data_IF_041174309390
#
_entry.id   IF_041174309390
#
_cell.length_a   1.000
_cell.length_b   1.000
_cell.length_c   1.000
_cell.angle_alpha   90.00
_cell.angle_beta   90.00
_cell.angle_gamma   90.00
#
_symmetry.space_group_name_H-M   'P 1'
#
loop_
_entity.id
_entity.type
_entity.pdbx_description
1 polymer ?
#
# COMPACT_ATOMS: atom_id res chain seq x y z
N UNK A 1 16.23 28.51 49.39
CA UNK A 1 17.04 27.17 48.33
C UNK A 1 16.14 26.60 48.36
N UNK A 2 15.53 26.19 47.43
CA UNK A 2 14.58 25.49 46.56
C UNK A 2 14.99 24.92 45.23
N UNK A 3 15.85 23.77 45.03
CA UNK A 3 15.82 23.37 43.76
C UNK A 3 14.69 22.79 42.96
N UNK A 4 15.18 23.49 41.54
CA UNK A 4 13.85 22.71 40.54
C UNK A 4 14.69 21.89 40.34
N UNK A 5 13.85 20.65 40.02
CA UNK A 5 14.81 19.81 39.06
C UNK A 5 13.39 19.51 38.35
N UNK A 6 13.91 19.73 36.65
CA UNK A 6 13.16 19.72 35.83
C UNK A 6 12.89 18.27 35.06
N UNK A 7 11.20 18.57 34.95
CA UNK A 7 10.72 17.18 34.17
C UNK A 7 11.23 16.65 32.87
N UNK A 8 12.18 16.25 32.66
CA UNK A 8 12.45 15.21 31.42
C UNK A 8 11.24 14.79 30.90
N UNK A 9 10.81 15.64 29.84
CA UNK A 9 9.98 14.89 28.53
C UNK A 9 10.51 13.93 28.49
N UNK A 10 9.96 12.42 28.46
CA UNK A 10 9.94 11.23 27.53
C UNK A 10 9.32 11.33 26.45
N UNK A 11 9.76 11.59 25.16
CA UNK A 11 9.69 11.55 23.51
C UNK A 11 9.44 10.20 23.59
N UNK A 12 8.06 9.26 23.38
CA UNK A 12 7.89 7.94 22.87
C UNK A 12 8.22 8.43 21.63
N UNK A 13 9.30 7.92 20.99
CA UNK A 13 9.70 7.48 19.94
C UNK A 13 9.04 6.37 19.27
N UNK A 14 7.89 5.89 18.29
CA UNK A 14 7.76 4.98 17.78
C UNK A 14 8.71 4.44 17.50
N UNK A 15 9.16 3.27 17.58
CA UNK A 15 10.13 2.71 17.45
C UNK A 15 9.54 1.74 16.00
N UNK A 16 9.92 3.25 14.62
CA UNK A 16 9.60 2.31 13.35
C UNK A 16 10.37 1.00 12.94
N UNK A 17 9.78 -0.28 12.93
CA UNK A 17 10.13 -1.27 12.79
C UNK A 17 11.52 -1.19 11.30
N UNK A 18 12.61 -2.25 11.94
CA UNK A 18 14.02 -1.63 11.10
C UNK A 18 14.06 -1.91 9.82
N UNK A 19 15.03 -0.92 9.08
CA UNK A 19 15.31 -1.19 8.28
C UNK A 19 15.88 -2.43 7.78
N UNK A 20 14.64 -3.59 7.11
CA UNK A 20 15.61 -4.94 6.95
C UNK A 20 16.78 -4.37 5.62
N UNK A 21 18.09 -5.10 6.33
CA UNK A 21 19.32 -5.20 5.11
C UNK A 21 18.75 -5.82 4.26
N UNK A 22 18.21 -6.73 4.01
CA UNK A 22 18.08 -7.91 2.85
C UNK A 22 16.96 -6.81 2.04
N UNK A 23 17.83 -7.41 0.57
CA UNK A 23 16.83 -7.09 0.00
C UNK A 23 15.97 -7.72 -1.12
N UNK A 24 15.17 -7.25 -1.48
CA UNK A 24 14.00 -8.03 -2.97
C UNK A 24 15.31 -9.25 -3.68
N UNK A 25 14.58 -10.56 -2.99
CA UNK A 25 15.07 -11.77 -3.50
C UNK A 25 16.22 -12.20 -2.74
N UNK A 26 17.08 -11.52 -1.85
CA UNK A 26 18.02 -12.20 -0.70
C UNK A 26 16.91 -13.31 0.22
N UNK A 27 18.07 -14.16 0.31
CA UNK A 27 17.29 -14.92 1.54
C UNK A 27 16.80 -14.36 2.60
N UNK A 28 15.68 -14.85 3.48
CA UNK A 28 15.85 -14.53 4.63
C UNK A 28 15.35 -15.23 5.82
N UNK A 29 15.78 -16.52 5.60
CA UNK A 29 15.10 -17.86 6.58
C UNK A 29 15.76 -18.84 5.82
N UNK A 30 15.77 -19.82 6.41
CA UNK A 30 16.14 -21.51 6.39
C UNK A 30 16.91 -22.28 7.63
N UNK A 31 16.93 -23.48 7.88
CA UNK A 31 17.22 -24.36 8.79
C UNK A 31 19.37 -24.08 8.96
N UNK A 32 19.57 -23.64 9.91
CA UNK A 32 21.27 -23.08 10.22
C UNK A 32 21.44 -21.28 9.34
N UNK A 33 20.58 -20.99 8.65
CA UNK A 33 20.76 -19.51 8.31
C UNK A 33 21.10 -18.68 9.07
N UNK A 34 22.36 -18.13 9.26
CA UNK A 34 22.68 -16.85 10.15
C UNK A 34 22.09 -15.79 10.22
N UNK A 35 21.80 -15.65 9.24
CA UNK A 35 21.66 -13.85 8.19
C UNK A 35 20.45 -13.21 8.95
N UNK A 36 20.15 -12.08 8.46
CA UNK A 36 18.65 -11.57 9.11
C UNK A 36 17.54 -12.14 8.57
N UNK A 37 16.48 -12.08 9.62
CA UNK A 37 15.22 -12.82 9.08
C UNK A 37 14.10 -11.91 8.69
N UNK A 38 14.37 -10.84 8.19
CA UNK A 38 13.29 -9.97 7.92
C UNK A 38 13.40 -9.74 6.42
N UNK A 39 12.60 -8.83 5.54
CA UNK A 39 12.55 -8.25 4.47
C UNK A 39 12.20 -6.60 4.49
N UNK A 40 12.58 -6.41 3.47
CA UNK A 40 12.34 -4.77 3.00
C UNK A 40 10.42 -4.54 3.51
N UNK A 41 9.99 -3.96 4.02
CA UNK A 41 8.59 -3.80 4.18
C UNK A 41 7.56 -3.73 2.95
N UNK A 42 8.16 -3.69 1.55
CA UNK A 42 7.75 -3.84 0.71
C UNK A 42 7.60 -5.32 0.02
N UNK A 43 8.04 -6.13 0.87
CA UNK A 43 8.44 -7.60 0.35
C UNK A 43 8.17 -8.11 1.59
N UNK A 44 7.68 -9.88 1.74
CA UNK A 44 7.73 -10.70 2.34
C UNK A 44 8.40 -11.96 2.16
N UNK A 45 9.02 -12.61 3.51
CA UNK A 45 9.57 -13.37 3.54
C UNK A 45 9.00 -15.15 3.44
N UNK A 46 9.12 -15.67 2.15
CA UNK A 46 8.27 -16.46 1.31
C UNK A 46 8.83 -17.75 1.48
N UNK A 47 8.31 -18.93 2.46
CA UNK A 47 9.02 -20.18 2.99
C UNK A 47 9.12 -20.63 1.37
N UNK A 48 10.45 -21.38 0.70
CA UNK A 48 10.82 -22.04 -0.63
C UNK A 48 10.94 -23.19 -0.51
N UNK A 49 11.76 -23.85 0.90
CA UNK A 49 11.72 -25.04 1.15
C UNK A 49 12.95 -24.92 2.61
N UNK A 50 12.96 -26.16 3.53
CA UNK A 50 13.38 -26.36 5.26
C UNK A 50 14.89 -25.59 5.11
N UNK A 51 15.84 -24.96 4.37
CA UNK A 51 16.85 -24.68 4.24
C UNK A 51 16.67 -22.97 3.70
N UNK A 52 15.78 -22.34 2.99
CA UNK A 52 15.96 -21.42 2.10
C UNK A 52 13.97 -20.56 2.41
N UNK A 53 14.51 -19.53 3.13
CA UNK A 53 13.12 -18.85 2.76
C UNK A 53 13.76 -17.49 2.38
N UNK A 54 12.85 -16.87 1.07
CA UNK A 54 13.47 -15.64 0.23
C UNK A 54 12.19 -14.35 0.37
N UNK A 55 13.01 -13.58 0.35
CA UNK A 55 12.50 -11.97 0.22
C UNK A 55 11.62 -12.30 -1.09
N UNK A 56 10.31 -12.58 -1.17
CA UNK A 56 9.39 -11.89 -2.59
C UNK A 56 8.84 -10.46 -2.40
N UNK A 57 8.61 -9.92 -3.23
CA UNK A 57 7.33 -9.17 -4.04
C UNK A 57 6.19 -9.41 -3.09
N UNK A 58 5.87 -8.43 -2.41
CA UNK A 58 4.32 -8.48 -2.38
C UNK A 58 3.49 -7.97 -3.71
N UNK A 59 2.70 -9.23 -3.48
CA UNK A 59 1.51 -8.61 -4.21
C UNK A 59 1.09 -7.87 -4.22
N UNK A 60 0.44 -6.93 -5.56
CA UNK A 60 -0.59 -5.66 -5.41
C UNK A 60 -1.86 -6.18 -5.33
N UNK A 61 -2.41 -5.33 -4.21
CA UNK A 61 -3.99 -6.05 -4.85
C UNK A 61 -4.68 -5.20 -5.17
N UNK A 62 -5.07 -5.15 -6.30
CA UNK A 62 -6.46 -4.60 -6.94
C UNK A 62 -7.41 -5.34 -7.55
N UNK A 63 -7.44 -6.22 -6.69
CA UNK A 63 -9.43 -6.15 -6.30
C UNK A 63 -9.91 -4.60 -5.92
N UNK A 64 -11.23 -4.46 -6.36
CA UNK A 64 -11.48 -3.09 -5.97
C UNK A 64 -12.31 -3.35 -4.61
N UNK A 65 -12.55 -2.50 -3.57
CA UNK A 65 -13.59 -1.80 -2.77
C UNK A 65 -15.21 -2.86 -3.54
N UNK A 66 -15.46 -4.15 -2.17
CA UNK A 66 -16.43 -4.34 -2.78
C UNK A 66 -16.80 -5.30 -3.61
N UNK A 67 -15.05 -5.65 -4.43
CA UNK A 67 -15.21 -6.58 -5.60
C UNK A 67 -15.37 -8.18 -4.75
N UNK A 68 -15.15 -8.61 -5.73
CA UNK A 68 -14.75 -10.28 -5.78
C UNK A 68 -13.40 -10.52 -5.23
N UNK A 69 -13.32 -11.67 -4.29
CA UNK A 69 -12.19 -11.60 -3.49
C UNK A 69 -12.06 -13.47 -3.65
N UNK A 70 -12.61 -14.54 -3.55
CA UNK A 70 -13.02 -15.52 -3.55
C UNK A 70 -14.28 -16.26 -3.96
N UNK A 71 -14.23 -17.64 -4.23
CA UNK A 71 -15.29 -18.70 -4.85
C UNK A 71 -15.05 -18.71 -6.45
N UNK A 72 -15.85 -18.44 -7.45
CA UNK A 72 -15.53 -18.87 -8.75
C UNK A 72 -16.46 -17.75 -9.62
N UNK A 73 -15.59 -17.96 -11.01
CA UNK A 73 -15.74 -16.71 -11.93
C UNK A 73 -17.09 -16.97 -12.68
N UNK A 74 -17.46 -15.92 -13.41
CA UNK A 74 -18.61 -16.45 -14.31
C UNK A 74 -18.86 -17.13 -16.09
N UNK A 75 -17.55 -17.93 -15.27
CA UNK A 75 -17.00 -18.75 -16.91
C UNK A 75 -18.15 -20.21 -16.80
N UNK A 76 -18.32 -20.68 -17.84
CA UNK A 76 -18.99 -21.99 -18.05
C UNK A 76 -17.67 -22.83 -18.67
N UNK A 77 -17.08 -23.94 -17.85
CA UNK A 77 -17.54 -24.08 -16.36
C UNK A 77 -16.61 -23.23 -15.52
N UNK A 78 -17.51 -22.86 -14.74
CA UNK A 78 -17.18 -21.52 -13.19
C UNK A 78 -15.50 -22.29 -12.79
N UNK A 79 -14.79 -21.16 -12.70
CA UNK A 79 -13.19 -21.59 -12.65
C UNK A 79 -13.09 -20.99 -11.24
N UNK A 80 -12.43 -21.90 -10.43
CA UNK A 80 -12.26 -21.30 -8.83
C UNK A 80 -11.45 -19.55 -9.36
N UNK A 81 -11.54 -18.84 -8.01
CA UNK A 81 -11.05 -17.37 -7.95
C UNK A 81 -9.79 -17.72 -7.45
N UNK A 82 -8.68 -17.92 -8.14
CA UNK A 82 -7.31 -17.75 -7.48
C UNK A 82 -6.38 -17.68 -8.76
N UNK A 83 -4.78 -17.36 -8.21
CA UNK A 83 -3.85 -16.87 -8.95
C UNK A 83 -3.26 -17.69 -10.52
N UNK A 84 -4.01 -18.87 -10.20
CA UNK A 84 -4.35 -19.80 -11.63
C UNK A 84 -5.16 -19.50 -12.63
N UNK A 85 -6.19 -18.88 -12.49
CA UNK A 85 -7.00 -18.28 -13.35
C UNK A 85 -7.15 -16.45 -13.68
N UNK A 86 -5.54 -16.04 -12.88
CA UNK A 86 -5.39 -14.54 -12.45
C UNK A 86 -6.46 -14.02 -12.09
N UNK A 87 -6.77 -14.50 -10.75
CA UNK A 87 -7.87 -13.74 -9.97
C UNK A 87 -6.92 -13.58 -8.91
N UNK A 88 -7.30 -12.12 -7.75
CA UNK A 88 -6.43 -12.33 -6.83
C UNK A 88 -7.57 -12.47 -5.76
N UNK A 89 -6.90 -12.86 -4.73
CA UNK A 89 -7.67 -13.71 -3.36
C UNK A 89 -7.54 -12.70 -2.32
N UNK A 90 -7.03 -11.04 -2.44
CA UNK A 90 -7.04 -10.15 -1.59
C UNK A 90 -7.39 -9.24 -1.27
N UNK A 91 -7.81 -8.35 -0.54
CA UNK A 91 -8.41 -7.08 -0.70
C UNK A 91 -7.89 -5.87 -0.37
N UNK A 92 -8.05 -4.37 -0.54
CA UNK A 92 -7.26 -3.26 -0.73
C UNK A 92 -7.30 -2.96 1.21
N UNK A 93 -6.90 -2.20 1.48
CA UNK A 93 -6.11 -1.33 2.96
C UNK A 93 -7.89 -1.46 2.96
N UNK A 94 -7.94 -1.57 4.55
CA UNK A 94 -9.30 -1.20 5.44
C UNK A 94 -10.62 -2.14 4.75
N UNK A 95 -10.34 -3.35 3.70
CA UNK A 95 -11.48 -4.20 3.49
C UNK A 95 -11.12 -5.62 3.63
N UNK A 96 -11.68 -6.39 4.42
CA UNK A 96 -11.19 -7.90 4.32
C UNK A 96 -12.08 -8.73 3.67
N UNK A 97 -11.60 -9.55 2.94
CA UNK A 97 -12.00 -10.62 2.50
C UNK A 97 -13.28 -11.65 3.08
N UNK A 98 -14.40 -11.07 3.11
CA UNK A 98 -15.92 -11.94 3.83
C UNK A 98 -16.42 -12.61 2.70
N UNK A 99 -16.33 -14.47 3.45
CA UNK A 99 -17.05 -15.35 2.54
C UNK A 99 -18.40 -14.58 2.83
N UNK A 100 -18.98 -15.28 1.95
CA UNK A 100 -20.73 -15.13 1.18
C UNK A 100 -21.21 -16.59 1.11
N UNK A 101 -21.08 -17.30 -0.20
CA UNK A 101 -21.00 -18.36 -0.10
C UNK A 101 -20.48 -18.77 -0.98
N UNK A 102 -19.95 -20.40 -1.11
CA UNK A 102 -18.95 -21.10 -2.24
C UNK A 102 -18.57 -20.47 -3.71
N UNK A 103 -19.86 -19.93 -4.13
CA UNK A 103 -19.76 -19.21 -5.44
C UNK A 103 -19.17 -17.58 -5.17
N UNK A 104 -18.91 -16.89 -4.01
CA UNK A 104 -18.64 -15.54 -3.87
C UNK A 104 -18.16 -15.09 -2.25
N UNK A 105 -16.64 -14.86 -2.63
CA UNK A 105 -16.45 -13.73 -0.92
C UNK A 105 -16.07 -12.50 -1.57
N UNK A 106 -16.58 -11.50 -0.91
CA UNK A 106 -16.34 -10.43 -1.35
C UNK A 106 -15.23 -9.18 -0.35
N UNK A 107 -14.53 -8.50 -0.55
CA UNK A 107 -14.26 -7.71 0.15
C UNK A 107 -15.19 -6.62 0.86
N UNK A 108 -15.08 -6.53 2.00
CA UNK A 108 -16.15 -5.59 2.88
C UNK A 108 -15.68 -5.00 3.56
N UNK A 109 -15.48 -4.28 4.30
CA UNK A 109 -15.04 -2.90 5.01
C UNK A 109 -14.69 -3.59 6.57
N UNK A 110 -13.79 -3.37 6.59
CA UNK A 110 -12.96 -4.33 8.28
C UNK A 110 -13.10 -3.31 9.03
N UNK A 111 -14.22 -3.16 9.66
CA UNK A 111 -14.67 -2.58 11.02
C UNK A 111 -13.53 -2.23 12.30
N UNK A 112 -12.27 -3.24 12.32
CA UNK A 112 -11.28 -3.15 13.23
C UNK A 112 -10.44 -1.87 13.26
N UNK A 113 -11.68 -1.04 14.44
CA UNK A 113 -10.91 0.13 15.06
C UNK A 113 -9.96 1.04 14.61
N UNK A 114 -10.73 2.15 13.98
CA UNK A 114 -10.24 3.30 13.39
C UNK A 114 -10.91 4.79 14.32
N UNK A 115 -9.75 5.33 14.81
CA UNK A 115 -10.66 6.90 14.93
C UNK A 115 -10.46 7.58 14.08
N UNK A 116 -10.30 7.24 12.94
CA UNK A 116 -9.90 8.15 11.70
C UNK A 116 -11.44 7.85 11.23
N UNK A 117 -11.54 9.03 10.27
CA UNK A 117 -12.83 8.49 9.05
C UNK A 117 -12.90 7.61 8.14
N UNK A 118 -14.20 6.91 7.70
CA UNK A 118 -14.26 6.07 7.23
C UNK A 118 -14.11 6.70 5.67
N UNK A 119 -13.98 5.84 4.65
CA UNK A 119 -14.16 5.82 3.37
C UNK A 119 -15.16 6.79 2.88
N UNK A 120 -15.26 7.99 1.78
CA UNK A 120 -15.83 8.62 1.78
C UNK A 120 -17.02 9.44 2.86
N UNK A 121 -16.22 9.35 4.06
CA UNK A 121 -16.90 10.50 4.72
C UNK A 121 -15.46 11.53 5.15
N UNK A 122 -16.72 12.71 5.66
CA UNK A 122 -15.48 14.23 5.84
C UNK A 122 -14.44 13.73 7.05
N UNK A 123 -13.37 14.66 6.91
CA UNK A 123 -12.05 13.87 7.56
C UNK A 123 -11.41 15.46 7.89
N UNK A 124 -12.65 16.54 7.68
CA UNK A 124 -11.67 18.35 7.79
C UNK A 124 -12.61 19.23 6.97
N UNK A 125 -12.53 20.34 7.39
CA UNK A 125 -13.27 21.58 7.14
C UNK A 125 -13.46 22.62 8.33
N UNK A 126 -13.19 24.14 7.79
CA UNK A 126 -13.81 24.83 8.98
C UNK A 126 -14.88 24.38 9.78
N UNK A 127 -15.09 24.60 11.21
CA UNK A 127 -16.08 24.01 11.95
C UNK A 127 -15.95 22.33 12.18
N UNK A 128 -15.39 21.61 11.66
CA UNK A 128 -15.27 20.34 11.56
C UNK A 128 -14.74 19.49 12.94
N UNK A 129 -15.37 18.96 13.59
CA UNK A 129 -14.97 18.65 14.97
C UNK A 129 -14.82 17.21 15.23
N UNK A 130 -15.25 16.02 14.26
CA UNK A 130 -14.77 15.02 14.01
C UNK A 130 -13.04 14.20 13.53
N UNK A 131 -12.90 13.03 12.81
CA UNK A 131 -11.33 12.72 12.78
C UNK A 131 -11.02 13.55 11.65
N UNK A 132 -9.48 13.96 11.31
CA UNK A 132 -9.37 14.96 10.57
C UNK A 132 -7.70 13.76 9.73
N UNK A 133 -8.49 12.27 9.94
CA UNK A 133 -7.35 11.47 9.47
C UNK A 133 -8.39 10.45 8.74
N UNK A 134 -7.94 9.11 7.43
CA UNK A 134 -8.84 8.33 6.97
C UNK A 134 -8.16 7.29 7.51
N UNK A 135 -9.59 6.27 7.05
CA UNK A 135 -8.64 4.95 7.04
C UNK A 135 -7.56 4.44 6.31
N UNK A 136 -6.67 3.61 6.42
CA UNK A 136 -5.93 3.12 5.41
C UNK A 136 -6.32 3.15 4.01
N UNK A 137 -5.50 2.91 2.84
CA UNK A 137 -6.72 3.42 1.63
C UNK A 137 -7.31 4.59 1.31
N UNK A 138 -7.01 5.01 1.89
CA UNK A 138 -7.88 6.68 1.77
C UNK A 138 -6.98 8.14 2.22
N UNK A 139 -7.40 9.03 1.90
CA UNK A 139 -6.49 10.34 1.82
C UNK A 139 -8.17 11.30 2.48
N UNK A 140 -7.34 12.25 3.24
CA UNK A 140 -8.52 13.21 3.09
C UNK A 140 -7.79 14.65 2.65
N UNK A 141 -8.77 15.20 1.69
CA UNK A 141 -8.63 15.77 0.61
C UNK A 141 -10.29 17.18 0.40
N UNK A 142 -9.84 18.13 0.39
CA UNK A 142 -10.33 19.11 0.05
C UNK A 142 -11.55 19.07 -1.04
N UNK A 143 -12.83 19.38 -0.57
CA UNK A 143 -13.71 19.16 -1.88
C UNK A 143 -13.67 19.86 -2.52
N UNK A 144 -13.57 19.59 -4.54
CA UNK A 144 -13.61 20.42 -5.31
C UNK A 144 -14.86 21.91 -5.59
N UNK A 145 -15.32 22.06 -5.09
CA UNK A 145 -16.80 22.45 -4.12
C UNK A 145 -17.04 22.99 -3.12
N UNK A 146 -16.61 22.80 -1.85
CA UNK A 146 -16.60 23.68 -1.09
C UNK A 146 -15.17 23.42 0.03
N UNK A 147 -13.95 23.79 -0.53
CA UNK A 147 -12.71 23.23 -0.02
C UNK A 147 -12.58 23.93 1.56
N UNK A 148 -13.29 25.25 1.75
CA UNK A 148 -13.13 26.00 2.97
C UNK A 148 -14.03 24.84 4.48
N UNK A 149 -15.21 24.51 3.91
CA UNK A 149 -15.75 23.65 4.58
C UNK A 149 -16.15 22.10 5.07
N UNK A 150 -15.32 21.77 3.74
CA UNK A 150 -15.52 19.89 3.95
C UNK A 150 -14.37 19.39 2.98
N UNK A 151 -13.30 18.59 3.59
CA UNK A 151 -12.62 17.71 3.38
C UNK A 151 -13.14 16.43 3.56
N UNK A 152 -12.99 15.43 2.60
CA UNK A 152 -13.71 13.88 2.52
C UNK A 152 -12.72 13.31 2.29
N UNK A 153 -12.60 12.03 2.76
CA UNK A 153 -11.79 10.70 2.68
C UNK A 153 -12.22 10.11 1.00
N UNK A 154 -10.99 10.24 0.47
CA UNK A 154 -11.13 9.81 -1.09
C UNK A 154 -9.98 8.48 -1.03
N UNK A 155 -10.55 7.77 -1.85
CA UNK A 155 -9.41 6.61 -2.29
C UNK A 155 -7.90 6.83 -2.54
N UNK A 156 -7.03 6.60 -2.34
CA UNK A 156 -5.62 6.25 -2.65
C UNK A 156 -5.51 5.73 -3.82
N UNK A 157 -5.05 6.27 -4.33
CA UNK A 157 -4.94 5.52 -6.32
C UNK A 157 -3.96 4.55 -5.77
N UNK A 158 -4.26 3.11 -6.24
CA UNK A 158 -3.29 2.20 -5.99
C UNK A 158 -2.54 2.59 -7.13
N UNK A 159 -1.32 2.23 -7.15
CA UNK A 159 -0.36 2.19 -8.40
C UNK A 159 -0.13 1.04 -8.45
N UNK A 160 -0.54 0.79 -10.14
CA UNK A 160 -0.49 -0.48 -10.99
C UNK A 160 1.12 -0.66 -11.47
N UNK A 161 2.06 0.81 -11.58
CA UNK A 161 3.38 0.59 -12.42
C UNK A 161 3.78 -0.87 -11.58
N UNK A 162 4.92 -1.63 -12.39
CA UNK A 162 5.68 -2.65 -11.93
C UNK A 162 6.56 -2.02 -11.22
N UNK A 163 7.22 -2.53 -9.95
CA UNK A 163 8.11 -2.32 -9.68
C UNK A 163 9.47 -2.32 -10.38
N UNK A 164 10.42 -1.13 -10.20
CA UNK A 164 11.23 -0.99 -10.88
C UNK A 164 10.83 -0.57 -13.04
N UNK A 165 9.57 -0.56 -12.64
CA UNK A 165 9.00 -0.39 -14.06
C UNK A 165 8.59 0.94 -14.70
N UNK A 166 8.66 1.60 -15.57
CA UNK A 166 8.57 3.18 -16.30
C UNK A 166 7.32 3.93 -15.58
N UNK A 167 7.15 4.66 -14.76
CA UNK A 167 6.40 5.70 -13.72
C UNK A 167 6.37 6.87 -14.90
N UNK A 168 7.11 7.28 -15.74
CA UNK A 168 7.07 8.83 -16.35
C UNK A 168 7.75 8.63 -17.80
N UNK A 169 7.78 9.81 -18.21
CA UNK A 169 8.34 10.22 -19.80
C UNK A 169 7.41 10.14 -20.77
N UNK A 170 7.72 9.15 -22.03
CA UNK A 170 7.06 9.17 -23.36
C UNK A 170 7.25 7.62 -23.78
N UNK A 171 5.82 7.11 -23.90
CA UNK A 171 5.87 5.95 -24.42
C UNK A 171 6.15 5.77 -25.75
N UNK A 172 6.31 4.29 -25.92
CA UNK A 172 7.05 3.75 -27.44
C UNK A 172 6.17 4.02 -28.49
N UNK A 173 5.17 4.43 -28.31
CA UNK A 173 3.97 5.28 -29.38
C UNK A 173 3.98 6.81 -29.66
N UNK A 174 4.97 7.31 -28.62
CA UNK A 174 5.30 8.70 -28.63
C UNK A 174 4.17 9.55 -27.37
N UNK A 175 3.22 8.67 -27.16
CA UNK A 175 2.30 9.51 -25.99
C UNK A 175 3.22 9.61 -24.56
N UNK A 176 2.51 10.91 -24.26
CA UNK A 176 3.22 10.80 -22.86
C UNK A 176 2.53 9.71 -22.10
N UNK A 177 3.66 9.56 -20.87
CA UNK A 177 3.34 8.21 -19.72
C UNK A 177 2.73 9.00 -18.29
N UNK A 178 1.28 9.10 -18.96
CA UNK A 178 0.02 9.53 -17.98
C UNK A 178 -1.36 8.61 -18.39
N UNK A 179 -1.95 9.20 -16.92
CA UNK A 179 -3.75 8.50 -16.74
C UNK A 179 -4.66 8.75 -17.84
N UNK A 180 -4.25 9.76 -19.12
CA UNK A 180 -4.74 10.12 -19.79
C UNK A 180 -5.28 8.78 -20.99
N UNK A 181 -3.39 8.25 -21.06
CA UNK A 181 -2.97 7.31 -22.11
C UNK A 181 -2.99 6.02 -21.25
N UNK A 182 -4.06 5.62 -19.94
CA UNK A 182 -4.06 4.30 -19.29
C UNK A 182 -2.93 3.89 -18.76
N UNK A 183 -1.92 4.89 -18.57
CA UNK A 183 -0.84 4.66 -17.48
C UNK A 183 -0.26 5.59 -16.23
N UNK A 184 -0.09 4.78 -15.07
CA UNK A 184 0.14 5.48 -14.46
C UNK A 184 1.09 6.55 -14.34
N UNK A 185 1.53 7.61 -12.97
CA UNK A 185 2.63 8.30 -12.87
C UNK A 185 3.30 8.12 -11.35
N UNK A 186 2.61 7.15 -10.73
CA UNK A 186 3.22 6.97 -9.50
C UNK A 186 4.22 5.25 -9.33
N UNK A 187 4.61 5.21 -8.10
CA UNK A 187 5.15 4.09 -7.71
C UNK A 187 4.64 3.03 -6.80
N UNK A 188 4.64 1.23 -6.61
CA UNK A 188 3.76 1.33 -5.67
C UNK A 188 4.46 1.31 -4.16
N UNK A 189 3.87 0.93 -2.92
CA UNK A 189 4.49 1.08 -2.12
C UNK A 189 5.91 1.16 -1.70
N UNK A 190 6.52 1.73 -1.32
CA UNK A 190 7.64 1.63 -1.29
C UNK A 190 8.69 1.75 -1.94
N UNK A 191 8.55 2.72 -3.15
CA UNK A 191 9.20 2.44 -4.13
C UNK A 191 8.52 4.27 -4.60
N UNK A 192 9.50 5.09 -5.50
CA UNK A 192 9.55 5.99 -6.00
C UNK A 192 9.98 6.53 -7.80
N UNK A 193 9.11 7.09 -8.41
CA UNK A 193 9.20 7.95 -9.23
C UNK A 193 10.38 8.65 -9.41
N UNK A 194 11.51 7.98 -10.04
CA UNK A 194 13.01 8.59 -10.10
C UNK A 194 12.68 9.44 -11.45
N UNK A 195 13.23 10.65 -11.91
CA UNK A 195 13.14 11.04 -13.09
C UNK A 195 15.01 10.54 -13.93
N UNK A 196 14.57 10.16 -15.23
CA UNK A 196 16.35 9.76 -15.81
C UNK A 196 16.33 10.48 -16.88
N UNK A 197 15.04 10.78 -17.69
CA UNK A 197 14.74 11.53 -18.25
C UNK A 197 13.47 11.91 -18.93
N UNK A 198 13.59 12.94 -20.61
CA UNK A 198 11.86 12.95 -20.67
C UNK A 198 11.31 12.00 -21.41
N UNK A 199 11.98 10.78 -21.29
CA UNK A 199 11.22 9.89 -22.11
C UNK A 199 11.25 8.73 -21.24
N UNK A 200 11.82 8.61 -20.07
CA UNK A 200 11.59 7.58 -19.02
C UNK A 200 11.64 8.23 -17.89
N UNK A 201 11.62 7.49 -16.51
CA UNK A 201 11.62 7.86 -15.49
C UNK A 201 10.83 6.25 -14.47
N UNK A 202 12.07 5.91 -13.47
CA UNK A 202 11.82 4.15 -13.38
C UNK A 202 11.26 4.33 -11.84
N UNK A 203 10.74 3.58 -11.42
CA UNK A 203 10.04 2.72 -10.22
C UNK A 203 11.32 2.85 -9.30
N UNK A 204 12.05 3.47 -8.76
CA UNK A 204 13.04 2.98 -7.41
C UNK A 204 12.70 2.83 -6.06
N UNK A 205 13.09 1.59 -5.55
CA UNK A 205 12.82 1.74 -4.00
C UNK A 205 13.47 3.50 -2.71
N UNK A 206 12.32 3.57 -2.73
CA UNK A 206 12.14 5.19 -2.26
C UNK A 206 13.30 5.16 -0.83
N UNK A 207 14.30 5.62 -1.31
CA UNK A 207 15.56 5.80 0.13
C UNK A 207 15.09 6.65 0.88
N UNK A 208 14.28 7.54 0.15
CA UNK A 208 13.83 8.91 1.29
C UNK A 208 12.86 8.76 2.53
N UNK A 209 12.11 7.67 2.48
CA UNK A 209 11.34 6.92 3.98
C UNK A 209 12.56 6.99 4.93
N UNK A 210 13.67 7.36 5.09
CA UNK A 210 14.96 7.13 5.46
C UNK A 210 15.27 8.19 5.87
N UNK A 211 14.89 9.46 5.45
CA UNK A 211 15.68 10.98 5.67
C UNK A 211 14.59 12.24 6.11
N UNK A 212 13.37 11.32 5.99
CA UNK A 212 12.47 12.80 6.41
C UNK A 212 12.29 12.26 8.35
N UNK A 213 13.54 11.52 9.20
CA UNK A 213 13.57 11.67 10.11
C UNK A 213 14.89 12.06 10.41
N UNK A 214 15.90 13.34 9.85
CA UNK A 214 17.09 14.20 10.15
C UNK A 214 16.52 15.05 10.75
#
# INVERSE_FOLDING_TARGET
MTHFVPATLLVFVNLVKSDCHNKEYDQCGGQGFPGETCCPSYDNCTYVNPYYSQCQPKDLCLNPMYGQCGGYDHNQPPRPWNSTYHHQTCCPDSFLCQYQNEYFSQCVYDPANTTCSLGYKQCGGEGWSGPTCCIPGFACQPDPVNPKYYSGCVPVPVCSNARYGQCGGIGPDGEPWDRAHEHDTCCPDGFACIFDSQYYSQCKPNMTAVLELR
#
